data_IF_756649231291
#
_entry.id   IF_756649231291
#
_cell.length_a   1.000
_cell.length_b   1.000
_cell.length_c   1.000
_cell.angle_alpha   90.00
_cell.angle_beta   90.00
_cell.angle_gamma   90.00
#
_symmetry.space_group_name_H-M   'P 1'
#
loop_
_entity.id
_entity.type
_entity.pdbx_description
1 polymer ?
#
# COMPACT_ATOMS: atom_id res chain seq x y z
N UNK A 1 -5.66 -13.22 -12.66
CA UNK A 1 -5.98 -11.73 -12.97
C UNK A 1 -7.29 -11.17 -13.20
N UNK A 2 -8.08 -12.15 -14.24
CA UNK A 2 -9.83 -11.70 -14.36
C UNK A 2 -10.90 -11.72 -13.15
N UNK A 3 -10.50 -12.65 -12.03
CA UNK A 3 -11.12 -13.02 -10.87
C UNK A 3 -11.00 -12.04 -9.78
N UNK A 4 -9.69 -11.34 -9.97
CA UNK A 4 -8.82 -10.02 -8.97
C UNK A 4 -9.91 -8.88 -9.58
N UNK A 5 -10.43 -8.61 -10.75
CA UNK A 5 -10.58 -7.32 -11.45
C UNK A 5 -12.05 -7.70 -11.20
N UNK A 6 -12.73 -8.48 -11.35
CA UNK A 6 -14.05 -8.79 -10.98
C UNK A 6 -14.54 -8.56 -9.45
N UNK A 7 -13.59 -8.90 -8.63
CA UNK A 7 -14.08 -8.60 -7.33
C UNK A 7 -14.00 -7.36 -7.02
N UNK A 8 -12.87 -6.46 -7.49
CA UNK A 8 -12.67 -5.32 -7.53
C UNK A 8 -13.76 -4.60 -7.98
N UNK A 9 -14.10 -4.49 -9.16
CA UNK A 9 -15.49 -4.15 -9.22
C UNK A 9 -16.90 -4.44 -8.98
N UNK A 10 -16.90 -6.15 -8.27
CA UNK A 10 -17.87 -6.11 -7.26
C UNK A 10 -18.09 -5.50 -6.28
N UNK A 11 -17.14 -4.96 -5.67
CA UNK A 11 -16.79 -4.24 -4.42
C UNK A 11 -16.75 -3.08 -4.73
N UNK A 12 -16.74 -2.13 -5.60
CA UNK A 12 -17.18 -0.54 -5.91
C UNK A 12 -18.78 -0.87 -6.43
N UNK A 13 -19.27 -1.56 -6.88
CA UNK A 13 -20.56 -1.45 -7.14
C UNK A 13 -21.79 -1.60 -6.17
N UNK A 14 -21.10 -2.73 -5.45
CA UNK A 14 -22.06 -3.07 -4.51
C UNK A 14 -22.16 -1.98 -2.90
N UNK A 15 -21.17 -0.75 -2.80
CA UNK A 15 -21.58 0.38 -2.48
C UNK A 15 -22.73 1.60 -2.98
N UNK A 16 -23.28 1.64 -3.87
CA UNK A 16 -23.43 2.82 -4.64
C UNK A 16 -24.72 3.04 -3.90
N UNK A 17 -25.40 2.79 -2.95
CA UNK A 17 -27.12 2.90 -2.34
C UNK A 17 -26.40 3.82 -1.25
N UNK A 18 -25.47 4.02 -0.63
CA UNK A 18 -25.56 5.26 0.62
C UNK A 18 -23.61 5.53 0.98
N UNK A 19 -23.18 5.00 -0.14
CA UNK A 19 -21.21 5.34 -0.16
C UNK A 19 -20.75 6.94 0.20
N UNK A 20 -20.09 7.09 0.64
CA UNK A 20 -19.28 7.87 0.66
C UNK A 20 -17.88 7.69 -0.18
N UNK A 21 -17.66 7.87 -1.59
CA UNK A 21 -16.60 7.57 -2.47
C UNK A 21 -15.61 8.74 -2.20
N UNK A 22 -14.37 8.27 -1.73
CA UNK A 22 -13.65 9.25 -1.82
C UNK A 22 -12.49 8.72 -2.50
N UNK A 23 -11.98 10.02 -3.42
CA UNK A 23 -10.75 9.74 -4.67
C UNK A 23 -9.19 10.66 -3.87
N UNK A 24 -8.75 9.58 -3.56
CA UNK A 24 -7.50 10.31 -2.89
C UNK A 24 -6.10 10.23 -3.80
N UNK A 25 -5.18 11.56 -3.72
CA UNK A 25 -3.85 11.49 -4.35
C UNK A 25 -3.03 11.57 -3.14
N UNK A 26 -1.70 10.46 -3.34
CA UNK A 26 -0.75 10.95 -2.13
C UNK A 26 0.54 10.60 -2.43
N UNK A 27 1.59 10.87 -1.15
CA UNK A 27 2.81 10.22 -1.40
C UNK A 27 3.24 9.14 -0.28
N UNK A 28 3.31 8.19 -1.09
CA UNK A 28 4.32 7.16 -0.43
C UNK A 28 5.60 6.63 -0.12
N UNK A 29 5.91 6.16 0.64
CA UNK A 29 7.09 5.69 1.11
C UNK A 29 7.51 4.27 1.60
N UNK A 30 7.93 3.74 0.87
CA UNK A 30 7.97 2.52 1.16
C UNK A 30 9.34 2.01 1.90
N UNK A 31 9.53 1.07 3.16
CA UNK A 31 10.99 0.65 3.60
C UNK A 31 11.43 -0.54 3.29
N UNK A 32 11.57 -1.34 2.98
CA UNK A 32 12.14 -2.49 1.96
C UNK A 32 13.61 -3.36 3.40
N UNK A 33 12.79 -4.17 4.20
CA UNK A 33 13.85 -4.30 5.08
C UNK A 33 14.62 -5.73 4.81
N UNK A 34 15.87 -5.95 3.95
CA UNK A 34 16.25 -7.57 3.70
C UNK A 34 17.13 -8.02 4.85
N UNK A 35 16.80 -9.23 4.98
CA UNK A 35 17.76 -10.14 5.93
C UNK A 35 18.73 -10.94 5.30
N UNK A 36 19.53 -11.33 5.73
CA UNK A 36 20.37 -13.15 4.97
C UNK A 36 21.18 -13.22 6.06
N UNK A 37 21.10 -14.40 6.69
CA UNK A 37 21.50 -15.41 7.54
C UNK A 37 22.49 -16.44 6.91
N UNK A 38 23.28 -16.47 7.13
CA UNK A 38 24.68 -17.74 6.59
C UNK A 38 25.37 -18.40 8.14
N UNK A 39 25.59 -19.35 8.26
CA UNK A 39 26.17 -20.28 9.59
C UNK A 39 25.77 -19.28 10.92
N UNK A 40 24.45 -19.36 11.14
CA UNK A 40 23.83 -18.34 11.83
C UNK A 40 24.02 -17.26 12.43
N UNK A 41 24.95 -15.89 11.35
CA UNK A 41 25.04 -14.32 11.36
C UNK A 41 24.01 -13.84 10.67
N UNK A 42 23.34 -13.11 10.66
CA UNK A 42 22.45 -12.36 10.25
C UNK A 42 23.01 -10.90 9.72
N UNK A 43 22.98 -10.47 8.43
CA UNK A 43 23.22 -9.49 7.74
C UNK A 43 21.73 -8.79 7.51
N UNK A 44 21.50 -7.37 8.14
CA UNK A 44 20.21 -6.57 7.60
C UNK A 44 20.98 -5.06 6.95
N UNK A 45 19.93 -5.18 5.78
CA UNK A 45 19.66 -3.57 5.11
C UNK A 45 18.42 -2.99 4.72
N UNK A 46 18.12 -1.97 5.39
CA UNK A 46 16.98 -1.22 5.29
C UNK A 46 17.41 -0.42 4.08
N UNK A 47 16.09 -0.23 2.99
CA UNK A 47 16.45 0.70 1.75
C UNK A 47 14.86 1.59 1.83
N UNK A 48 14.85 2.22 1.08
CA UNK A 48 13.12 3.11 0.85
C UNK A 48 13.38 3.49 -0.39
N UNK A 49 12.34 3.54 -0.75
CA UNK A 49 11.77 3.84 -2.14
C UNK A 49 10.80 4.89 -1.68
N UNK A 50 10.25 6.08 -2.94
CA UNK A 50 9.74 7.01 -2.91
C UNK A 50 8.71 7.11 -3.66
N UNK A 51 7.68 7.72 -3.65
CA UNK A 51 6.74 7.81 -4.69
C UNK A 51 5.04 8.12 -4.65
N UNK A 52 4.54 8.08 -5.60
CA UNK A 52 2.82 8.37 -5.48
C UNK A 52 1.56 7.51 -5.72
N UNK A 53 0.60 7.76 -4.79
CA UNK A 53 -0.23 6.51 -4.83
C UNK A 53 -1.50 7.68 -4.95
N UNK A 54 -2.56 6.59 -5.61
CA UNK A 54 -3.67 7.20 -5.99
C UNK A 54 -4.56 5.97 -5.52
N UNK A 55 -5.95 6.41 -4.87
CA UNK A 55 -6.67 5.01 -4.68
C UNK A 55 -8.26 5.59 -4.38
N UNK A 56 -8.83 4.92 -4.70
CA UNK A 56 -10.55 5.45 -3.98
C UNK A 56 -11.23 4.34 -3.17
N UNK A 57 -11.49 5.08 -2.30
CA UNK A 57 -12.40 4.10 -1.49
C UNK A 57 -13.59 4.45 -0.75
N UNK A 58 -14.52 3.30 -0.38
CA UNK A 58 -15.88 3.34 0.17
C UNK A 58 -15.88 3.39 1.59
N UNK A 59 -16.27 4.22 2.20
CA UNK A 59 -16.44 4.75 3.52
C UNK A 59 -17.71 3.97 4.22
N UNK A 60 -17.82 2.73 4.13
CA UNK A 60 -19.49 2.07 4.46
C UNK A 60 -19.51 2.14 6.36
N UNK A 61 -20.89 2.49 6.43
CA UNK A 61 -21.04 2.50 7.94
C UNK A 61 -21.70 0.88 8.27
N UNK A 62 -21.31 0.42 9.58
CA UNK A 62 -21.56 -0.42 10.07
C UNK A 62 -22.77 -0.69 11.52
N UNK A 63 -21.98 0.10 12.15
CA UNK A 63 -22.88 0.80 13.54
C UNK A 63 -22.15 1.65 13.89
N UNK A 64 -23.20 2.47 14.23
CA UNK A 64 -22.87 3.85 14.93
C UNK A 64 -21.73 4.33 14.13
N UNK A 65 -20.58 4.71 14.83
CA UNK A 65 -19.22 5.46 14.20
C UNK A 65 -18.14 4.35 13.40
N UNK A 66 -18.77 2.97 13.60
CA UNK A 66 -18.14 2.08 12.94
C UNK A 66 -17.90 1.99 11.74
N UNK A 67 -17.20 1.98 10.96
CA UNK A 67 -17.04 1.82 9.37
C UNK A 67 -16.31 0.77 8.72
N UNK A 68 -16.10 0.14 7.76
CA UNK A 68 -15.58 -0.21 6.75
C UNK A 68 -15.02 0.57 5.55
N UNK A 69 -13.98 0.50 5.49
CA UNK A 69 -13.54 1.49 4.14
C UNK A 69 -12.46 0.05 3.04
N UNK A 70 -13.57 -0.13 2.69
CA UNK A 70 -12.64 -1.26 1.57
C UNK A 70 -12.30 -0.22 -0.13
N UNK A 71 -11.25 -0.52 -0.32
CA UNK A 71 -10.82 0.05 -1.83
C UNK A 71 -9.50 -0.34 -2.46
N UNK A 72 -9.98 0.27 -3.56
CA UNK A 72 -8.53 0.48 -4.48
C UNK A 72 -7.70 1.16 -4.81
N UNK A 73 -6.31 0.69 -4.95
CA UNK A 73 -5.46 1.66 -5.17
C UNK A 73 -3.79 1.09 -6.12
N UNK A 74 -3.81 2.54 -6.51
CA UNK A 74 -1.91 1.59 -6.88
C UNK A 74 -0.92 2.64 -6.87
N UNK A 75 0.15 2.04 -6.33
CA UNK A 75 1.20 3.16 -6.14
C UNK A 75 2.57 3.03 -7.19
N UNK A 76 3.63 3.83 -7.29
CA UNK A 76 4.57 4.09 -8.35
C UNK A 76 5.37 4.67 -7.69
N UNK A 77 6.66 3.67 -7.26
CA UNK A 77 7.41 4.45 -6.37
C UNK A 77 9.27 4.13 -7.06
N UNK A 78 9.95 5.01 -7.12
CA UNK A 78 11.21 5.03 -7.52
C UNK A 78 12.49 5.51 -6.20
N UNK A 79 13.49 5.01 -6.90
CA UNK A 79 14.93 5.36 -6.23
C UNK A 79 16.13 5.20 -7.13
N UNK A 80 17.12 6.31 -6.75
CA UNK A 80 18.17 6.19 -7.69
C UNK A 80 19.48 5.60 -6.39
N UNK A 81 20.48 4.86 -6.22
CA UNK A 81 21.73 4.67 -5.57
C UNK A 81 23.02 4.24 -6.86
N UNK A 82 23.82 5.38 -6.65
CA UNK A 82 24.67 5.31 -7.91
C UNK A 82 23.83 5.91 -9.32
N UNK A 83 24.35 4.95 -10.54
CA UNK A 83 24.26 4.41 -11.62
C UNK A 83 22.80 3.42 -11.84
N UNK A 84 22.18 3.54 -10.71
CA UNK A 84 20.84 2.11 -10.65
C UNK A 84 19.69 2.86 -10.35
N UNK A 85 18.90 3.03 -11.06
CA UNK A 85 17.45 3.42 -11.35
C UNK A 85 16.45 2.00 -10.86
N UNK A 86 15.76 2.07 -9.55
CA UNK A 86 14.78 1.60 -9.25
C UNK A 86 13.82 1.63 -9.37
N UNK A 87 12.64 1.12 -9.86
CA UNK A 87 11.24 1.26 -10.02
C UNK A 87 10.25 0.34 -9.15
N UNK A 88 9.52 0.50 -8.67
CA UNK A 88 8.36 -0.35 -8.30
C UNK A 88 6.97 0.34 -8.71
N UNK A 89 5.89 -0.69 -9.39
CA UNK A 89 4.41 -0.60 -9.69
C UNK A 89 3.85 -0.90 -8.76
N UNK A 90 2.43 -1.18 -8.59
CA UNK A 90 1.73 -2.45 -7.54
C UNK A 90 0.52 -1.78 -7.61
N UNK A 91 -0.30 -2.79 -7.86
CA UNK A 91 -2.25 -2.05 -7.15
C UNK A 91 -2.09 -2.75 -5.74
N UNK A 92 -2.92 -2.02 -5.28
CA UNK A 92 -3.01 -2.33 -3.44
C UNK A 92 -4.84 -2.66 -3.39
N UNK A 93 -5.10 -3.10 -2.38
CA UNK A 93 -6.46 -3.09 -2.01
C UNK A 93 -6.81 -3.25 -0.70
N UNK A 94 -6.83 -2.19 -0.18
CA UNK A 94 -7.38 -2.30 1.63
C UNK A 94 -8.02 -2.34 2.08
N UNK A 95 -8.74 -2.86 3.04
CA UNK A 95 -9.61 -2.78 3.79
C UNK A 95 -9.55 -2.84 5.37
N UNK A 96 -9.91 -1.22 5.58
CA UNK A 96 -9.86 -0.47 6.94
C UNK A 96 -10.92 -0.50 7.84
N UNK A 97 -10.71 -0.79 8.73
CA UNK A 97 -11.95 -0.43 9.85
C UNK A 97 -11.65 0.40 10.31
N UNK A 98 -12.73 1.34 10.90
CA UNK A 98 -12.12 2.42 11.14
C UNK A 98 -13.21 3.09 12.09
N UNK A 99 -12.87 3.72 12.74
CA UNK A 99 -13.70 4.66 14.15
C UNK A 99 -13.87 5.88 14.25
N UNK A 100 -14.90 6.61 13.60
CA UNK A 100 -15.14 8.29 13.75
C UNK A 100 -15.24 9.17 14.71
N UNK A 101 -15.12 10.00 15.53
CA UNK A 101 -15.00 10.96 16.61
C UNK A 101 -15.44 12.31 16.05
N UNK A 102 -15.60 13.30 16.35
CA UNK A 102 -16.54 14.09 15.78
C UNK A 102 -16.00 15.37 16.82
N UNK A 103 -15.07 16.15 16.21
CA UNK A 103 -14.71 16.97 16.79
C UNK A 103 -15.46 18.56 16.61
N UNK A 104 -15.74 18.85 15.89
CA UNK A 104 -16.92 20.04 15.76
C UNK A 104 -17.91 19.52 14.53
N UNK A 105 -18.77 20.08 14.16
CA UNK A 105 -19.79 20.33 13.27
C UNK A 105 -18.90 20.00 11.90
N UNK A 106 -18.18 20.43 11.73
CA UNK A 106 -17.19 20.36 10.30
C UNK A 106 -15.86 20.03 10.81
N UNK A 107 -15.61 19.12 11.27
CA UNK A 107 -14.61 18.59 11.86
C UNK A 107 -14.82 16.94 12.21
N UNK A 108 -14.40 16.07 11.73
CA UNK A 108 -14.37 14.45 12.21
C UNK A 108 -13.05 13.80 12.28
N UNK A 109 -12.56 13.01 13.37
CA UNK A 109 -11.31 12.48 13.09
C UNK A 109 -11.44 10.79 12.72
N UNK A 110 -11.47 10.37 12.12
CA UNK A 110 -11.22 9.05 12.14
C UNK A 110 -10.07 7.92 12.06
N UNK A 111 -9.59 7.05 13.30
CA UNK A 111 -8.71 6.12 13.22
C UNK A 111 -9.33 4.65 12.84
N UNK A 112 -8.10 4.01 12.36
CA UNK A 112 -7.95 3.53 11.47
C UNK A 112 -6.94 2.15 11.93
N UNK A 113 -7.67 0.79 11.65
CA UNK A 113 -6.63 -0.32 11.49
C UNK A 113 -7.28 -1.48 10.59
N UNK A 114 -6.78 -1.93 9.51
CA UNK A 114 -6.81 -3.23 8.27
C UNK A 114 -5.84 -3.64 7.27
N UNK A 115 -5.89 -4.91 7.14
CA UNK A 115 -5.39 -5.93 6.21
C UNK A 115 -5.13 -4.51 4.90
N UNK A 116 -4.09 -4.85 4.19
CA UNK A 116 -3.85 -4.26 2.37
C UNK A 116 -3.37 -5.27 1.71
N UNK A 117 -4.08 -6.31 0.62
CA UNK A 117 -3.49 -6.85 -0.18
C UNK A 117 -2.35 -6.06 -1.44
N UNK A 118 -1.23 -5.93 -1.24
CA UNK A 118 -0.69 -5.84 -2.24
C UNK A 118 -0.02 -6.68 -3.12
N UNK A 119 -0.40 -6.29 -4.68
CA UNK A 119 0.12 -7.13 -5.74
C UNK A 119 1.10 -6.36 -6.57
N UNK A 120 2.11 -6.43 -6.41
CA UNK A 120 3.55 -5.76 -7.78
C UNK A 120 3.33 -6.55 -9.15
N UNK A 121 3.18 -5.49 -9.77
CA UNK A 121 2.95 -5.30 -11.47
C UNK A 121 4.56 -5.49 -11.68
N UNK A 122 5.42 -4.18 -11.78
CA UNK A 122 6.62 -3.85 -12.10
C UNK A 122 7.48 -3.66 -10.48
N UNK A 123 9.15 -4.23 -10.79
CA UNK A 123 9.95 -4.51 -9.58
C UNK A 123 11.51 -4.32 -10.21
N UNK A 124 11.80 -3.34 -10.87
CA UNK A 124 12.59 -3.21 -11.91
C UNK A 124 13.92 -2.35 -11.05
N UNK A 125 14.99 -3.12 -11.61
CA UNK A 125 16.20 -1.92 -11.49
C UNK A 125 17.13 -1.70 -13.13
N UNK A 126 17.16 -0.56 -13.21
CA UNK A 126 18.15 -0.24 -14.99
C UNK A 126 19.39 0.41 -14.19
N UNK A 127 20.79 0.17 -15.03
CA UNK A 127 22.05 0.88 -14.98
C UNK A 127 22.14 1.88 -16.03
N UNK A 128 22.75 2.81 -15.97
CA UNK A 128 22.94 3.92 -17.13
C UNK A 128 23.28 2.94 -18.72
N UNK A 129 23.89 2.15 -18.45
CA UNK A 129 24.27 1.13 -19.72
C UNK A 129 22.73 0.85 -20.55
N UNK A 130 21.86 0.65 -19.91
CA UNK A 130 20.58 0.23 -20.18
C UNK A 130 20.09 -1.18 -20.52
N UNK A 131 21.49 -2.13 -18.83
CA UNK A 131 20.79 -3.15 -18.64
C UNK A 131 19.73 -3.21 -17.51
N UNK A 132 18.61 -4.04 -17.51
CA UNK A 132 17.57 -3.95 -16.84
C UNK A 132 17.03 -5.76 -16.21
N UNK A 133 17.23 -5.50 -15.09
CA UNK A 133 16.90 -6.70 -13.79
C UNK A 133 15.48 -6.35 -13.77
N UNK A 134 14.32 -7.63 -14.31
CA UNK A 134 13.34 -7.65 -13.66
C UNK A 134 12.92 -8.33 -12.70
N UNK A 135 12.84 -8.10 -10.91
CA UNK A 135 13.04 -8.79 -9.51
C UNK A 135 11.84 -9.78 -9.66
N UNK A 136 10.74 -9.77 -10.55
CA UNK A 136 9.84 -10.29 -10.22
C UNK A 136 9.93 -11.89 -11.24
N UNK A 137 11.32 -11.99 -11.56
CA UNK A 137 11.60 -12.85 -12.92
C UNK A 137 12.07 -14.12 -12.37
N UNK A 138 11.28 -15.39 -12.44
CA UNK A 138 11.87 -16.75 -11.88
C UNK A 138 13.19 -17.40 -12.31
N UNK A 139 14.09 -16.98 -13.29
CA UNK A 139 15.13 -17.30 -13.37
C UNK A 139 16.57 -16.42 -12.63
N UNK A 140 16.02 -15.73 -11.62
CA UNK A 140 16.89 -14.88 -11.32
C UNK A 140 17.34 -15.84 -9.44
N UNK A 141 18.44 -15.77 -9.20
CA UNK A 141 18.82 -16.48 -7.85
C UNK A 141 18.20 -16.03 -6.54
N UNK A 142 18.02 -14.45 -6.81
CA UNK A 142 16.96 -14.13 -5.49
C UNK A 142 15.59 -13.29 -6.36
N UNK A 143 14.52 -13.99 -6.72
CA UNK A 143 13.43 -13.57 -7.32
C UNK A 143 12.26 -13.21 -5.87
N UNK A 144 11.55 -12.68 -6.42
CA UNK A 144 10.28 -12.12 -5.24
C UNK A 144 9.11 -12.05 -5.95
N UNK A 145 8.50 -12.46 -4.38
CA UNK A 145 6.89 -12.47 -4.64
C UNK A 145 6.04 -11.47 -5.19
N UNK A 146 5.25 -11.45 -6.11
CA UNK A 146 4.32 -10.56 -6.79
C UNK A 146 3.56 -9.78 -5.63
N UNK A 147 3.13 -10.95 -4.60
CA UNK A 147 1.97 -10.70 -3.15
C UNK A 147 2.68 -10.25 -2.01
N UNK A 148 1.87 -9.23 -1.49
CA UNK A 148 2.51 -8.74 -0.01
C UNK A 148 1.36 -8.71 0.98
N UNK A 149 1.20 -8.96 2.07
CA UNK A 149 -0.08 -8.52 2.97
C UNK A 149 0.34 -7.64 3.69
N UNK A 150 -0.04 -6.67 4.07
CA UNK A 150 0.54 -5.23 4.73
C UNK A 150 -0.86 -5.16 6.28
N UNK A 151 -0.31 -5.15 6.92
CA UNK A 151 -1.30 -5.09 8.42
C UNK A 151 -0.72 -3.49 8.65
N UNK A 152 -1.84 -3.06 9.58
CA UNK A 152 -1.76 -1.77 9.80
C UNK A 152 -2.64 -0.48 10.03
N UNK A 153 -2.42 0.58 10.49
CA UNK A 153 -3.46 1.40 10.42
C UNK A 153 -2.94 2.93 10.54
N UNK A 154 -4.03 3.79 10.96
CA UNK A 154 -3.42 5.35 10.67
C UNK A 154 -5.33 6.34 10.89
N UNK A 155 -5.06 7.35 10.82
CA UNK A 155 -5.49 8.41 10.87
C UNK A 155 -6.48 9.07 9.69
N UNK A 156 -7.58 9.76 9.58
CA UNK A 156 -7.66 10.84 8.95
C UNK A 156 -8.66 11.57 9.68
N UNK A 157 -8.37 12.77 9.06
CA UNK A 157 -9.19 13.98 9.54
C UNK A 157 -10.54 14.44 8.65
N UNK A 158 -11.42 14.14 8.34
CA UNK A 158 -12.62 15.25 7.54
C UNK A 158 -12.96 16.05 7.55
N UNK A 159 -12.76 17.47 6.82
CA UNK A 159 -13.19 18.70 6.69
C UNK A 159 -14.68 18.58 5.94
N UNK A 160 -15.83 19.41 6.37
CA UNK A 160 -17.01 19.37 5.98
C UNK A 160 -17.56 18.82 5.09
N UNK A 161 -17.24 17.24 5.61
CA UNK A 161 -17.53 16.13 4.62
C UNK A 161 -17.16 15.73 3.06
N UNK A 162 -16.24 16.50 3.11
CA UNK A 162 -16.01 16.57 1.48
C UNK A 162 -14.28 16.50 1.64
N UNK A 163 -13.31 16.98 2.46
CA UNK A 163 -12.04 17.11 2.39
C UNK A 163 -11.47 15.60 3.45
N UNK A 164 -10.64 14.74 2.76
CA UNK A 164 -10.29 13.78 3.57
C UNK A 164 -8.37 14.01 3.79
N UNK A 165 -7.87 14.16 4.87
CA UNK A 165 -6.32 14.34 4.84
C UNK A 165 -5.85 12.97 5.86
N UNK A 166 -5.12 11.70 5.61
CA UNK A 166 -5.43 10.85 5.79
C UNK A 166 -3.91 10.54 5.92
N UNK A 167 -3.47 9.92 6.86
CA UNK A 167 -1.29 9.64 7.08
C UNK A 167 -2.12 7.81 8.03
N UNK A 168 -0.93 7.13 7.33
CA UNK A 168 -1.01 5.73 7.41
C UNK A 168 0.41 5.01 7.38
N UNK A 169 0.65 3.84 8.42
CA UNK A 169 1.66 3.72 8.45
C UNK A 169 1.20 1.61 8.47
N UNK A 170 1.85 0.83 7.61
CA UNK A 170 1.85 -0.70 7.47
C UNK A 170 2.84 -1.39 7.39
N UNK A 171 2.92 -2.43 7.93
CA UNK A 171 3.82 -3.44 8.18
C UNK A 171 3.73 -4.67 7.09
N UNK A 172 4.87 -5.00 6.76
CA UNK A 172 4.67 -6.00 6.08
C UNK A 172 4.81 -7.31 6.70
N UNK A 173 3.66 -8.40 6.51
CA UNK A 173 3.17 -9.57 6.98
C UNK A 173 4.26 -10.72 6.30
N UNK A 174 4.25 -10.82 4.99
CA UNK A 174 4.88 -11.66 4.33
C UNK A 174 6.65 -11.37 4.08
N UNK A 175 7.40 -12.73 3.88
CA UNK A 175 8.56 -12.89 3.39
C UNK A 175 8.31 -12.87 1.92
N UNK A 176 8.48 -11.47 1.24
CA UNK A 176 8.42 -11.54 -0.38
C UNK A 176 9.80 -12.07 -0.93
N UNK A 177 10.72 -12.48 -0.36
CA UNK A 177 12.20 -13.07 -0.80
C UNK A 177 11.62 -14.69 -1.27
N UNK A 178 11.70 -15.20 -2.35
CA UNK A 178 11.81 -16.58 -2.04
C UNK A 178 13.08 -17.53 -2.23
N UNK A 179 14.22 -16.73 -1.88
CA UNK A 179 15.01 -17.15 -2.04
C UNK A 179 16.23 -17.58 -0.58
N UNK A 180 16.51 -19.30 -0.71
CA UNK A 180 16.59 -19.61 0.98
C UNK A 180 17.23 -18.70 1.66
N UNK A 181 17.55 -18.30 2.71
CA UNK A 181 18.57 -17.49 4.09
C UNK A 181 18.04 -16.19 3.96
N UNK A 182 16.89 -15.73 2.68
CA UNK A 182 16.93 -14.35 2.65
C UNK A 182 15.43 -14.31 3.13
N UNK A 183 15.25 -13.17 4.13
CA UNK A 183 14.06 -12.59 4.54
C UNK A 183 13.26 -10.86 4.01
N UNK A 184 12.63 -10.89 3.61
CA UNK A 184 12.60 -9.15 2.95
C UNK A 184 10.51 -9.22 3.32
N UNK A 185 10.69 -7.93 4.27
CA UNK A 185 9.44 -7.36 4.41
C UNK A 185 9.65 -5.65 4.35
N UNK A 186 8.57 -5.39 3.56
CA UNK A 186 7.81 -4.19 3.07
C UNK A 186 7.29 -3.59 4.36
N UNK A 187 7.69 -1.83 4.81
CA UNK A 187 6.92 -1.22 5.66
C UNK A 187 6.20 -0.24 4.38
N UNK A 188 5.29 0.40 5.03
CA UNK A 188 4.84 1.54 3.84
C UNK A 188 3.99 2.72 4.82
N UNK A 189 5.04 3.88 4.63
CA UNK A 189 4.15 4.83 5.26
C UNK A 189 3.39 5.74 3.98
N UNK A 190 2.44 6.35 4.19
CA UNK A 190 1.56 6.94 3.24
C UNK A 190 0.49 8.69 3.90
N UNK A 191 0.94 9.15 3.00
CA UNK A 191 -0.17 10.69 2.93
C UNK A 191 -0.24 11.04 2.39
N UNK A 192 -1.64 11.24 1.99
CA UNK A 192 -2.67 11.71 0.98
C UNK A 192 -3.91 12.34 1.40
N UNK A 193 -4.55 13.17 0.59
CA UNK A 193 -5.47 14.20 0.50
C UNK A 193 -6.29 13.64 -0.41
N UNK A 194 -7.76 13.64 -0.31
CA UNK A 194 -8.98 12.97 -0.96
C UNK A 194 -9.99 13.96 -0.86
N UNK A 195 -10.78 13.40 -1.95
CA UNK A 195 -12.25 14.56 -2.11
C UNK A 195 -13.37 13.52 -2.16
N UNK A 196 -14.38 13.68 -0.92
CA UNK A 196 -15.59 12.34 -0.89
C UNK A 196 -16.75 13.16 -1.32
N UNK A 197 -17.45 11.96 -1.92
CA UNK A 197 -18.22 12.74 -2.95
C UNK A 197 -19.51 12.38 -2.62
#
# INVERSE_FOLDING_TARGET
MKKLLFLAAVLLTAGAASAQITYSLGYISTSTKAEYTLGGITSSKTTSMNGLTISVDDNINLTGDLNVAPGVGMDFSMRKDGDIKYKKFGLYVPVDFNYGFALSSNLKLFVYAGPTFDLGIIKDAKDDNGNKVNYYDKDLVVNYSRFDLLLGGGAWLTFQDQLRFKVGYKVGMLNTCKADNYTVKNNVLSVSVGYIF
#
